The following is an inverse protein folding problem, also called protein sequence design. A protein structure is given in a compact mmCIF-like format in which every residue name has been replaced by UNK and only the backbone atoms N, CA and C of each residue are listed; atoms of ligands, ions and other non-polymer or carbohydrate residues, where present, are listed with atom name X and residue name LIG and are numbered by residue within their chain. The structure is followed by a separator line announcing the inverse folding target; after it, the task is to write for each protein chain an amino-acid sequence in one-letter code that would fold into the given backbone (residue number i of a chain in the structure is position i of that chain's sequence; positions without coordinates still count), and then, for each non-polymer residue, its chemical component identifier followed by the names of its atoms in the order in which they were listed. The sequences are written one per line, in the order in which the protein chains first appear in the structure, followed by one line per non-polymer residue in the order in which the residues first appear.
data_IF_227505139662
#
_entry.id   IF_227505139662
#
_cell.length_a   1.000
_cell.length_b   1.000
_cell.length_c   1.000
_cell.angle_alpha   90.00
_cell.angle_beta   90.00
_cell.angle_gamma   90.00
#
_symmetry.space_group_name_H-M   'P 1'
#
loop_
_entity.id
_entity.type
_entity.pdbx_description
1 polymer ?
#
# COMPACT_ATOMS: atom_id res chain seq x y z
N UNK A 1 -11.34 19.68 -8.42
CA UNK A 1 -9.85 18.99 -7.63
C UNK A 1 -9.31 17.46 -8.54
N UNK A 2 -8.45 17.65 -8.00
CA UNK A 2 -7.77 16.11 -8.70
C UNK A 2 -8.60 15.24 -7.92
N UNK A 3 -8.55 13.63 -7.96
CA UNK A 3 -9.20 12.68 -7.22
C UNK A 3 -7.96 12.05 -6.98
N UNK A 4 -7.62 11.55 -5.56
CA UNK A 4 -6.10 10.49 -4.86
C UNK A 4 -6.66 9.28 -3.69
N UNK A 5 -6.16 8.59 -5.15
CA UNK A 5 -7.04 7.06 -4.35
C UNK A 5 -5.72 6.52 -3.88
N UNK A 6 -5.67 6.35 -2.66
CA UNK A 6 -5.07 5.53 -1.67
C UNK A 6 -5.60 4.29 -0.92
N UNK A 7 -4.40 3.15 -1.20
CA UNK A 7 -4.84 1.69 -1.11
C UNK A 7 -4.02 1.46 -0.12
N UNK A 8 -4.38 1.18 0.86
CA UNK A 8 -3.64 0.77 2.24
C UNK A 8 -2.97 -0.34 2.10
N UNK A 9 -1.94 -0.51 3.25
CA UNK A 9 -1.61 -2.14 3.65
C UNK A 9 -2.16 -3.13 4.00
N UNK A 10 -1.66 -4.27 4.25
CA UNK A 10 -2.65 -5.40 5.04
C UNK A 10 -3.31 -5.06 6.17
N UNK A 11 -4.24 -4.98 6.78
CA UNK A 11 -4.72 -4.64 8.06
C UNK A 11 -4.94 -3.49 8.35
N UNK A 12 -4.58 -2.73 7.00
CA UNK A 12 -4.82 -1.21 7.20
C UNK A 12 -6.16 -0.60 6.73
N UNK A 13 -6.39 0.64 6.98
CA UNK A 13 -7.54 0.96 6.33
C UNK A 13 -7.22 2.54 6.35
N UNK A 14 -8.37 3.90 6.33
CA UNK A 14 -8.06 5.02 5.96
C UNK A 14 -6.81 5.57 7.28
N UNK A 15 -7.27 5.05 8.26
CA UNK A 15 -6.27 5.29 9.71
C UNK A 15 -4.55 5.64 9.51
N UNK A 16 -4.47 4.74 8.20
CA UNK A 16 -2.65 4.60 7.89
C UNK A 16 -2.43 6.33 7.24
N UNK A 17 -3.49 6.62 6.70
CA UNK A 17 -3.10 7.93 5.94
C UNK A 17 -3.85 9.09 6.64
N UNK A 18 -4.34 8.99 7.98
CA UNK A 18 -4.63 10.22 8.67
C UNK A 18 -4.45 11.38 8.50
N UNK A 19 -2.88 11.18 8.31
CA UNK A 19 -1.95 12.94 8.34
C UNK A 19 -1.89 13.13 7.09
N UNK A 20 -1.71 12.47 6.05
CA UNK A 20 -2.35 12.90 4.86
C UNK A 20 -3.70 13.26 4.30
N UNK A 21 -4.24 12.83 4.83
CA UNK A 21 -5.87 12.90 4.59
C UNK A 21 -5.97 14.48 5.06
N UNK A 22 -5.15 14.70 6.38
CA UNK A 22 -5.71 15.99 6.82
C UNK A 22 -5.20 17.26 6.42
N UNK A 23 -4.03 16.94 5.64
CA UNK A 23 -3.04 17.51 5.32
C UNK A 23 -3.70 18.42 3.92
N UNK A 24 -3.99 17.06 3.12
CA UNK A 24 -5.03 17.03 1.61
C UNK A 24 -6.06 17.61 1.34
N UNK A 25 -7.48 17.34 2.29
CA UNK A 25 -8.34 17.64 2.15
C UNK A 25 -8.73 19.17 1.07
N UNK A 26 -8.30 20.04 1.74
CA UNK A 26 -9.01 20.84 0.88
C UNK A 26 -7.78 21.04 -0.75
N UNK A 27 -6.86 19.92 -1.42
CA UNK A 27 -6.39 19.84 -2.52
C UNK A 27 -6.55 19.03 -3.16
N UNK A 28 -7.36 17.64 -2.69
CA UNK A 28 -7.52 16.63 -3.40
C UNK A 28 -9.18 15.99 -2.88
N UNK A 29 -9.35 15.05 -4.11
CA UNK A 29 -10.85 14.43 -3.45
C UNK A 29 -10.32 12.88 -3.10
N UNK A 30 -10.30 12.72 -1.86
CA UNK A 30 -9.17 11.57 -1.60
C UNK A 30 -10.18 10.90 -1.67
N UNK A 31 -9.84 9.17 -1.98
CA UNK A 31 -10.22 7.75 -1.77
C UNK A 31 -9.91 6.91 -1.21
N UNK A 32 -9.79 6.17 -0.40
CA UNK A 32 -9.57 4.78 0.37
C UNK A 32 -10.38 3.92 0.30
N UNK A 33 -10.37 2.93 -0.62
CA UNK A 33 -11.24 1.67 -1.06
C UNK A 33 -10.87 0.59 0.45
N UNK A 34 -12.07 0.15 0.59
CA UNK A 34 -11.91 -1.33 1.61
C UNK A 34 -11.24 -1.88 0.47
N UNK A 35 -10.09 -2.90 1.13
CA UNK A 35 -9.19 -3.94 0.14
C UNK A 35 -9.87 -5.13 1.11
N UNK A 36 -10.22 -4.95 2.18
CA UNK A 36 -10.60 -6.28 3.00
C UNK A 36 -12.21 -7.13 2.33
N UNK A 37 -12.48 -6.45 1.48
CA UNK A 37 -13.39 -7.36 1.08
C UNK A 37 -13.35 -8.39 0.10
N UNK A 38 -12.76 -8.52 -0.69
CA UNK A 38 -12.06 -9.86 -1.93
C UNK A 38 -11.13 -10.75 -1.48
N UNK A 39 -11.28 -11.95 -2.13
CA UNK A 39 -10.52 -12.64 -1.90
C UNK A 39 -9.26 -13.11 -3.43
N UNK A 40 -9.56 -12.48 -4.39
CA UNK A 40 -8.66 -12.66 -5.66
C UNK A 40 -8.52 -10.72 -5.83
N UNK A 41 -7.13 -10.52 -6.44
CA UNK A 41 -6.59 -9.71 -6.78
C UNK A 41 -7.19 -8.69 -7.51
N UNK A 42 -7.84 -9.31 -8.75
CA UNK A 42 -7.86 -8.86 -9.72
C UNK A 42 -9.73 -8.31 -9.45
N UNK A 43 -10.55 -9.53 -8.60
CA UNK A 43 -11.62 -8.74 -8.52
C UNK A 43 -11.71 -7.82 -7.69
N UNK A 44 -10.78 -7.77 -6.55
CA UNK A 44 -10.58 -6.32 -5.93
C UNK A 44 -10.45 -4.95 -6.50
N UNK A 45 -9.56 -5.19 -7.80
CA UNK A 45 -9.21 -4.02 -8.49
C UNK A 45 -10.48 -3.52 -9.39
N UNK A 46 -11.23 -4.65 -10.06
CA UNK A 46 -12.00 -4.58 -10.81
C UNK A 46 -13.14 -4.28 -10.26
N UNK A 47 -13.52 -4.11 -8.59
CA UNK A 47 -14.65 -3.49 -7.83
C UNK A 47 -14.53 -2.07 -7.44
N UNK A 48 -12.76 -1.99 -7.22
CA UNK A 48 -12.04 -0.22 -6.30
C UNK A 48 -12.38 0.78 -7.95
N UNK A 49 -12.02 0.06 -8.79
CA UNK A 49 -11.76 0.83 -10.65
C UNK A 49 -13.53 1.08 -10.51
N UNK A 50 -14.62 0.31 -10.18
CA UNK A 50 -15.93 0.75 -10.27
C UNK A 50 -16.44 1.75 -8.98
N UNK A 51 -15.99 1.56 -8.20
CA UNK A 51 -16.02 2.73 -7.07
C UNK A 51 -15.62 3.58 -7.19
N UNK A 52 -14.46 4.20 -7.99
CA UNK A 52 -13.78 5.10 -7.79
C UNK A 52 -14.62 6.23 -9.10
N UNK A 53 -14.83 7.64 -8.07
CA UNK A 53 -15.98 8.18 -9.20
C UNK A 53 -15.69 9.07 -10.47
N UNK A 54 -14.11 9.34 -10.15
CA UNK A 54 -13.21 9.85 -11.11
C UNK A 54 -13.14 9.09 -12.68
N UNK A 55 -12.93 9.52 -13.78
CA UNK A 55 -12.76 8.86 -14.73
C UNK A 55 -11.04 8.95 -15.03
N UNK A 56 -10.37 10.20 -14.41
CA UNK A 56 -8.78 9.64 -14.48
C UNK A 56 -8.42 10.06 -12.95
N UNK A 57 -7.64 9.48 -11.76
CA UNK A 57 -6.75 9.90 -11.08
C UNK A 57 -5.66 9.33 -10.32
N UNK A 58 -4.89 10.01 -9.60
CA UNK A 58 -3.50 9.91 -9.05
C UNK A 58 -3.71 8.80 -7.98
N UNK A 59 -3.53 7.90 -8.54
CA UNK A 59 -2.73 6.22 -7.46
C UNK A 59 -1.54 6.21 -6.65
N UNK A 60 -1.78 6.30 -5.24
CA UNK A 60 -1.01 5.54 -4.49
C UNK A 60 -1.30 4.29 -3.62
N UNK A 61 -0.41 3.14 -3.76
CA UNK A 61 -0.49 2.10 -3.01
C UNK A 61 0.94 1.71 -2.14
N UNK A 62 0.65 1.46 -1.40
CA UNK A 62 1.35 0.82 -0.26
C UNK A 62 1.27 -0.91 0.36
N UNK A 63 2.31 -1.15 0.02
CA UNK A 63 2.25 -3.13 0.28
C UNK A 63 1.97 -3.75 -0.35
N UNK A 64 0.84 -3.95 0.15
CA UNK A 64 -0.69 -4.87 -0.59
C UNK A 64 -1.35 -4.14 -1.45
N UNK A 65 -1.57 -2.68 -0.75
CA UNK A 65 -1.77 -1.54 -2.18
C UNK A 65 -1.23 -1.22 -2.85
N UNK A 66 0.07 -1.75 -3.10
CA UNK A 66 1.02 -1.66 -4.19
C UNK A 66 0.83 -2.70 -5.19
N UNK A 67 0.47 -3.53 -4.99
CA UNK A 67 -0.12 -4.97 -5.63
C UNK A 67 -1.76 -5.21 -6.13
N UNK A 68 -2.25 -4.06 -5.77
CA UNK A 68 -3.50 -3.61 -5.96
C UNK A 68 -3.84 -2.57 -7.22
N UNK A 69 -2.20 -2.44 -6.79
CA UNK A 69 -2.06 -0.92 -7.72
C UNK A 69 -1.39 -1.55 -9.43
N UNK A 70 -0.72 -1.97 -9.36
CA UNK A 70 -0.22 -2.89 -10.44
C UNK A 70 -1.55 -3.53 -10.77
N UNK A 71 -2.32 -4.44 -10.64
CA UNK A 71 -3.64 -4.86 -11.01
C UNK A 71 -4.65 -3.82 -11.25
N UNK A 72 -4.71 -2.93 -10.97
CA UNK A 72 -5.23 -1.77 -11.55
C UNK A 72 -4.49 -0.81 -12.69
N UNK A 73 -3.66 -0.88 -12.96
CA UNK A 73 -2.64 -0.85 -14.03
C UNK A 73 -2.55 -1.41 -15.38
N UNK A 74 -3.03 -2.74 -14.90
CA UNK A 74 -3.36 -4.26 -15.60
C UNK A 74 -4.23 -4.30 -16.68
N UNK A 75 -5.68 -3.62 -15.84
CA UNK A 75 -7.43 -3.22 -16.11
C UNK A 75 -6.93 -2.16 -16.70
N UNK A 76 -6.64 -0.65 -15.93
CA UNK A 76 -7.20 0.40 -16.66
C UNK A 76 -6.17 1.86 -16.54
N UNK A 77 -4.81 0.87 -16.84
CA UNK A 77 -3.64 1.94 -16.78
C UNK A 77 -3.96 3.49 -17.41
N UNK A 78 -5.03 3.24 -18.24
CA UNK A 78 -5.52 4.87 -19.10
C UNK A 78 -6.27 6.36 -17.81
N UNK A 79 -6.80 5.22 -16.92
CA UNK A 79 -7.44 6.05 -15.99
C UNK A 79 -6.10 6.72 -14.89
N UNK A 80 -4.73 5.89 -14.89
CA UNK A 80 -3.75 6.71 -13.45
C UNK A 80 -3.00 8.03 -14.14
N UNK A 81 -3.22 9.02 -13.80
CA UNK A 81 -2.44 10.12 -14.02
C UNK A 81 -0.93 9.94 -13.82
N UNK A 82 -1.10 9.52 -12.58
CA UNK A 82 0.27 9.62 -11.63
C UNK A 82 -0.04 8.28 -10.69
N UNK A 83 1.24 7.89 -10.27
CA UNK A 83 1.67 6.98 -9.50
C UNK A 83 2.35 6.68 -8.49
N UNK A 84 2.17 6.72 -7.63
CA UNK A 84 3.27 6.59 -6.49
C UNK A 84 3.14 4.99 -5.67
N UNK A 85 4.25 4.17 -5.58
CA UNK A 85 4.19 2.56 -5.20
C UNK A 85 5.34 2.91 -3.90
N UNK A 86 4.59 2.87 -3.31
CA UNK A 86 5.32 2.95 -1.65
C UNK A 86 5.03 1.22 -0.85
N UNK A 87 6.77 1.35 -0.19
CA UNK A 87 6.80 -0.22 0.40
C UNK A 87 6.43 -1.39 -0.09
N UNK A 88 6.41 -1.40 -1.35
CA UNK A 88 6.11 -2.61 -1.75
C UNK A 88 6.84 -3.44 -2.92
N UNK A 89 6.81 -4.87 -3.71
CA UNK A 89 7.33 -5.13 -4.71
C UNK A 89 6.55 -5.58 -5.83
N UNK A 90 7.19 -5.67 -6.90
CA UNK A 90 6.29 -6.38 -8.64
C UNK A 90 6.29 -7.85 -8.63
N UNK A 91 6.83 -8.43 -7.27
CA UNK A 91 6.53 -10.09 -7.15
C UNK A 91 5.30 -10.72 -7.17
N UNK A 92 5.46 -12.10 -7.78
CA UNK A 92 4.01 -12.85 -7.86
C UNK A 92 4.13 -13.30 -6.22
N UNK A 93 3.11 -14.59 -5.76
CA UNK A 93 3.31 -14.90 -4.62
C UNK A 93 3.89 -16.17 -4.87
N UNK A 94 4.91 -16.35 -3.94
CA UNK A 94 5.57 -17.77 -4.40
C UNK A 94 4.99 -19.17 -3.04
N UNK A 95 5.26 -20.10 -3.73
CA UNK A 95 4.58 -21.18 -2.93
C UNK A 95 4.82 -21.31 -1.07
N UNK A 96 6.03 -20.86 -1.42
CA UNK A 96 6.55 -20.68 0.39
C UNK A 96 6.17 -19.41 0.44
N UNK A 97 5.93 -18.44 0.18
CA UNK A 97 5.05 -17.27 0.95
C UNK A 97 4.01 -17.66 1.00
N UNK A 98 2.59 -17.76 0.45
CA UNK A 98 1.62 -19.07 0.15
C UNK A 98 0.90 -19.89 1.37
N UNK A 99 1.97 -20.65 1.65
CA UNK A 99 2.17 -21.95 3.40
C UNK A 99 2.56 -20.85 4.33
N UNK A 100 3.07 -19.50 4.09
CA UNK A 100 3.49 -18.45 5.35
C UNK A 100 2.29 -18.39 5.64
N UNK A 101 1.43 -17.42 4.77
CA UNK A 101 0.67 -16.36 5.13
C UNK A 101 -0.71 -18.01 5.32
N UNK A 102 -1.31 -19.14 4.56
CA UNK A 102 -1.81 -20.10 5.28
C UNK A 102 -1.87 -20.42 7.02
N UNK A 103 0.10 -20.35 7.64
CA UNK A 103 0.14 -20.65 8.97
C UNK A 103 -0.56 -19.40 9.56
N UNK A 104 -0.15 -18.15 8.96
CA UNK A 104 -0.73 -16.97 9.84
C UNK A 104 -2.41 -16.89 9.82
N UNK A 105 -2.90 -17.16 8.87
CA UNK A 105 -4.25 -16.95 8.55
C UNK A 105 -4.51 -18.00 10.17
N UNK A 106 -4.41 -19.47 10.09
CA UNK A 106 -4.49 -20.49 10.91
C UNK A 106 -4.23 -19.89 12.42
N UNK A 107 -3.14 -19.02 12.41
CA UNK A 107 -3.14 -18.70 13.83
C UNK A 107 -3.89 -17.93 14.18
N UNK A 108 -3.95 -16.93 13.72
CA UNK A 108 -5.40 -15.98 13.72
C UNK A 108 -6.79 -16.27 14.33
N UNK A 109 -6.89 -17.40 13.52
CA UNK A 109 -8.15 -18.17 13.52
C UNK A 109 -8.15 -19.05 14.49
N UNK A 110 -7.19 -19.91 15.57
CA UNK A 110 -7.10 -20.29 16.49
C UNK A 110 -6.64 -19.36 17.71
N UNK A 111 -6.36 -18.18 17.73
CA UNK A 111 -5.80 -17.47 18.82
C UNK A 111 -6.42 -15.95 18.98
N UNK A 112 -7.08 -15.80 17.82
CA UNK A 112 -7.50 -13.95 17.71
C UNK A 112 -6.25 -13.28 16.58
N UNK A 113 -6.79 -12.05 16.49
CA UNK A 113 -5.95 -10.95 15.51
C UNK A 113 -5.09 -10.55 16.83
N UNK A 114 -5.15 -10.62 17.92
CA UNK A 114 -3.84 -10.35 19.02
C UNK A 114 -2.55 -10.73 19.10
N UNK A 115 -2.50 -12.75 18.65
CA UNK A 115 -1.76 -13.09 18.15
C UNK A 115 -0.83 -13.01 16.89
N UNK A 116 -1.28 -11.77 16.17
CA UNK A 116 -0.01 -11.64 14.89
C UNK A 116 0.15 -10.00 14.59
N UNK A 117 -0.49 -9.34 15.35
CA UNK A 117 -0.47 -7.40 15.58
C UNK A 117 0.88 -6.95 16.00
N UNK A 118 1.44 -7.93 16.35
CA UNK A 118 2.97 -7.94 17.29
C UNK A 118 4.17 -8.06 15.88
N UNK A 119 3.58 -9.15 14.87
CA UNK A 119 4.40 -9.70 13.91
C UNK A 119 4.28 -9.08 12.54
N UNK A 120 2.71 -8.63 12.45
CA UNK A 120 2.60 -8.28 11.40
C UNK A 120 2.62 -6.69 10.90
N UNK A 121 2.72 -5.84 12.46
CA UNK A 121 2.60 -4.35 12.51
C UNK A 121 3.37 -4.03 12.49
N UNK A 122 3.74 -4.26 14.47
CA UNK A 122 5.08 -3.18 15.15
C UNK A 122 6.42 -3.91 14.13
N UNK A 123 6.19 -5.33 14.31
CA UNK A 123 7.93 -5.66 13.71
C UNK A 123 8.62 -4.68 12.54
N UNK A 124 7.52 -4.53 11.76
CA UNK A 124 8.05 -3.79 10.32
C UNK A 124 8.15 -2.45 10.27
N UNK A 125 8.06 -2.23 11.53
CA UNK A 125 8.21 -0.76 12.02
C UNK A 125 9.41 -0.75 11.71
N UNK A 126 10.31 1.22 12.23
CA UNK A 126 11.42 1.32 12.33
C UNK A 126 11.44 1.31 13.67
N UNK A 127 12.05 0.66 14.46
CA UNK A 127 12.18 0.59 15.93
C UNK A 127 11.91 1.76 16.64
N UNK A 128 12.62 2.98 16.60
CA UNK A 128 12.98 4.06 17.27
C UNK A 128 11.20 4.57 16.83
N UNK A 129 10.10 4.06 15.75
CA UNK A 129 8.60 4.65 16.00
C UNK A 129 7.97 3.67 16.61
N UNK A 130 7.99 2.42 17.00
CA UNK A 130 6.77 1.55 17.78
C UNK A 130 6.46 2.25 18.72
N UNK A 131 6.74 3.38 19.78
CA UNK A 131 6.62 3.87 20.59
C UNK A 131 5.62 4.90 20.73
N UNK A 132 5.78 5.29 19.41
CA UNK A 132 5.08 6.89 19.14
C UNK A 132 3.44 6.34 19.54
N UNK A 133 3.11 7.69 20.66
CA UNK A 133 1.55 7.21 21.08
C UNK A 133 0.53 6.77 19.66
N UNK A 134 0.53 8.02 18.81
CA UNK A 134 -0.58 7.60 17.70
C UNK A 134 -0.46 6.16 16.91
N UNK A 135 0.81 6.12 16.59
CA UNK A 135 0.97 4.46 16.05
C UNK A 135 0.85 3.14 16.81
N UNK A 136 0.58 3.37 18.44
CA UNK A 136 0.30 2.46 19.46
C UNK A 136 -0.84 2.41 19.43
N UNK A 137 -1.84 3.64 18.93
CA UNK A 137 -3.21 3.78 19.05
C UNK A 137 -3.69 3.44 17.76
N UNK A 138 -3.45 3.82 16.68
CA UNK A 138 -4.12 3.72 15.30
C UNK A 138 -3.58 2.04 14.83
N UNK A 139 -2.55 1.29 15.06
CA UNK A 139 -2.01 0.32 14.27
C UNK A 139 -3.25 -1.13 14.50
N UNK A 140 -3.55 -1.22 16.06
CA UNK A 140 -4.19 -2.01 16.87
C UNK A 140 -5.65 -1.30 16.26
N UNK A 141 -6.33 -0.52 16.61
CA UNK A 141 -7.50 0.06 15.94
C UNK A 141 -7.83 -0.63 14.75
N UNK A 142 -7.20 -0.41 13.58
CA UNK A 142 -7.04 -0.49 12.26
C UNK A 142 -7.01 -2.20 12.28
N UNK A 143 -6.26 -3.09 13.10
CA UNK A 143 -6.72 -4.32 12.82
C UNK A 143 -8.01 -5.11 12.81
N UNK A 144 -8.20 -4.39 14.37
CA UNK A 144 -10.03 -4.89 14.99
C UNK A 144 -10.49 -4.41 14.12
N UNK A 145 -10.84 -3.18 13.40
CA UNK A 145 -11.75 -2.84 12.41
C UNK A 145 -11.78 -3.68 11.21
N UNK A 146 -10.67 -3.88 10.39
CA UNK A 146 -10.88 -4.62 9.57
C UNK A 146 -11.36 -5.93 10.18
N UNK A 147 -10.89 -6.53 11.23
CA UNK A 147 -10.91 -8.30 11.78
C UNK A 147 -10.96 -9.25 10.60
N UNK A 148 -10.95 -10.78 11.87
CA UNK A 148 -10.38 -11.40 11.48
C UNK A 148 -10.86 -12.48 9.55
N UNK A 149 -12.14 -11.56 9.52
CA UNK A 149 -12.61 -11.84 8.32
C UNK A 149 -11.99 -11.01 7.27
N UNK A 150 -12.03 -9.89 7.39
CA UNK A 150 -11.19 -9.04 6.14
C UNK A 150 -9.75 -9.65 6.68
N UNK A 151 -8.62 -9.84 6.98
CA UNK A 151 -7.41 -10.27 7.39
C UNK A 151 -7.51 -11.24 6.53
N UNK A 152 -8.78 -12.42 6.84
CA UNK A 152 -8.16 -13.67 5.97
C UNK A 152 -8.70 -13.50 3.86
N UNK A 153 -9.01 -12.67 3.49
CA UNK A 153 -9.73 -12.13 2.73
C UNK A 153 -8.88 -11.36 1.85
N UNK A 154 -7.71 -10.52 3.35
CA UNK A 154 -6.56 -9.61 2.40
C UNK A 154 -5.34 -10.57 2.12
N UNK A 155 -5.34 -11.40 3.04
CA UNK A 155 -4.37 -12.78 2.61
C UNK A 155 -4.13 -13.51 1.25
N UNK A 156 -5.39 -14.06 1.15
CA UNK A 156 -6.23 -14.60 -0.17
C UNK A 156 -5.98 -13.54 -1.40
N UNK A 157 -6.42 -12.49 -1.29
CA UNK A 157 -6.45 -11.39 -2.28
C UNK A 157 -4.64 -11.39 -2.32
N UNK A 158 -3.87 -11.24 -1.38
CA UNK A 158 -2.12 -11.26 -1.74
C UNK A 158 -2.09 -12.44 -2.47
N UNK A 159 -2.26 -13.71 -1.83
CA UNK A 159 -2.08 -14.64 -2.56
C UNK A 159 -2.56 -15.48 -3.82
N UNK A 160 -3.47 -14.38 -4.42
CA UNK A 160 -3.48 -14.49 -5.86
C UNK A 160 -2.52 -13.85 -6.76
N UNK A 161 -1.59 -12.66 -6.16
CA UNK A 161 -1.10 -12.27 -6.86
C UNK A 161 -0.22 -12.46 -7.91
N UNK A 162 -0.15 -12.05 -9.19
CA UNK A 162 0.91 -12.55 -10.17
C UNK A 162 1.59 -11.56 -10.05
N UNK A 163 2.58 -12.17 -10.67
CA UNK A 163 3.72 -11.50 -10.83
C UNK A 163 3.90 -10.10 -12.14
N UNK A 164 4.32 -8.97 -11.27
CA UNK A 164 4.23 -7.74 -11.88
C UNK A 164 5.33 -7.41 -12.82
N UNK A 165 6.45 -7.70 -12.73
CA UNK A 165 7.48 -7.20 -13.03
C UNK A 165 7.76 -6.71 -14.79
N UNK A 166 6.92 -7.31 -15.64
CA UNK A 166 6.53 -7.21 -17.09
C UNK A 166 5.87 -5.79 -17.12
N UNK A 167 5.05 -5.41 -15.97
CA UNK A 167 4.51 -4.31 -16.19
C UNK A 167 5.51 -3.20 -16.48
N UNK A 168 6.38 -3.25 -15.49
CA UNK A 168 7.52 -2.16 -14.65
C UNK A 168 7.60 -1.23 -16.22
N UNK A 169 7.86 -1.75 -17.48
CA UNK A 169 8.67 -0.50 -18.27
C UNK A 169 7.55 -0.67 -19.42
N UNK A 170 6.44 -1.18 -18.89
CA UNK A 170 4.91 -0.21 -19.76
C UNK A 170 4.08 0.97 -19.22
N UNK A 171 4.69 1.38 -17.64
CA UNK A 171 4.01 2.60 -17.07
C UNK A 171 4.32 3.50 -17.54
N UNK A 172 3.42 4.50 -18.20
CA UNK A 172 3.83 5.39 -19.17
C UNK A 172 4.17 6.75 -18.36
N UNK A 173 2.42 6.61 -17.48
CA UNK A 173 2.84 7.80 -16.45
C UNK A 173 3.73 8.33 -15.02
N UNK A 174 3.86 9.61 -15.00
CA UNK A 174 4.86 9.78 -14.20
C UNK A 174 4.79 9.01 -12.73
N UNK A 175 5.50 8.44 -12.29
CA UNK A 175 5.87 7.41 -11.21
C UNK A 175 6.93 7.84 -10.00
N UNK A 176 6.23 7.92 -8.93
CA UNK A 176 6.87 8.22 -7.96
C UNK A 176 7.18 6.48 -6.88
N UNK A 177 8.48 6.28 -6.41
CA UNK A 177 8.84 4.89 -6.12
C UNK A 177 9.11 5.62 -4.40
N UNK A 178 8.30 5.43 -3.72
CA UNK A 178 8.58 5.99 -2.51
C UNK A 178 8.57 5.07 -1.14
N UNK A 179 10.01 4.91 -0.71
CA UNK A 179 10.00 3.75 0.53
C UNK A 179 11.11 4.34 1.81
N UNK A 180 10.48 3.74 2.72
CA UNK A 180 11.07 3.69 4.30
C UNK A 180 12.74 3.01 4.20
N UNK A 181 13.52 4.47 4.80
CA UNK A 181 14.84 3.79 4.17
C UNK A 181 15.42 2.09 5.43
N UNK A 182 14.16 2.31 6.36
CA UNK A 182 14.34 1.10 7.29
C UNK A 182 13.50 -0.07 6.60
N UNK A 183 13.06 -0.02 5.59
CA UNK A 183 11.79 -0.86 5.57
C UNK A 183 12.68 -2.36 5.27
N UNK A 184 12.37 -3.47 6.16
CA UNK A 184 13.29 -4.67 5.99
C UNK A 184 12.32 -5.69 5.32
N UNK A 185 10.93 -5.52 4.54
CA UNK A 185 10.34 -6.50 3.78
C UNK A 185 10.40 -5.91 2.42
N UNK A 186 10.10 -4.49 2.08
CA UNK A 186 10.12 -3.92 0.43
C UNK A 186 11.58 -3.20 0.78
N UNK A 187 12.77 -3.57 0.91
CA UNK A 187 13.87 -3.34 0.86
C UNK A 187 14.29 -1.79 0.06
N UNK A 188 15.07 -0.98 0.61
CA UNK A 188 15.50 -0.22 -0.38
C UNK A 188 16.27 -0.59 -1.62
N UNK A 189 16.73 -1.34 -1.94
CA UNK A 189 17.59 -2.55 -2.86
C UNK A 189 16.27 -2.87 -3.99
N UNK A 190 15.60 -3.31 -3.36
CA UNK A 190 14.29 -3.38 -4.10
C UNK A 190 13.30 -2.57 -4.91
N UNK A 191 12.95 -1.51 -4.06
CA UNK A 191 12.82 -0.20 -4.46
C UNK A 191 13.28 0.52 -5.84
N UNK A 192 14.71 0.71 -5.24
CA UNK A 192 15.47 1.36 -6.30
C UNK A 192 15.55 0.31 -7.15
N UNK A 193 15.58 -1.03 -7.34
CA UNK A 193 15.59 -1.75 -8.80
C UNK A 193 14.39 -1.38 -9.35
N UNK A 194 13.00 -1.39 -8.49
CA UNK A 194 11.92 -0.84 -9.18
C UNK A 194 11.87 0.26 -10.15
N UNK A 195 12.16 1.15 -9.43
CA UNK A 195 12.54 2.53 -9.73
C UNK A 195 13.06 2.30 -11.27
N UNK A 196 14.21 1.72 -11.23
CA UNK A 196 15.30 1.89 -12.78
C UNK A 196 14.90 1.09 -13.65
N UNK A 197 13.47 0.54 -13.68
CA UNK A 197 12.75 -0.24 -14.10
C UNK A 197 11.98 0.71 -14.88
N UNK A 198 11.04 1.07 -14.09
CA UNK A 198 10.02 2.10 -14.50
C UNK A 198 10.35 3.18 -15.24
N UNK A 199 10.09 3.65 -16.52
CA UNK A 199 10.09 4.68 -17.19
C UNK A 199 9.65 5.77 -16.20
N UNK A 200 10.56 7.23 -16.64
CA UNK A 200 10.14 8.34 -16.13
C UNK A 200 10.01 8.03 -14.03
N UNK A 201 10.33 7.39 -13.45
CA UNK A 201 10.11 6.94 -12.29
C UNK A 201 11.25 7.86 -11.02
N UNK A 202 10.53 8.53 -10.51
CA UNK A 202 11.80 9.63 -9.24
C UNK A 202 11.55 8.40 -8.13
N UNK A 203 12.83 7.95 -7.79
CA UNK A 203 13.08 7.52 -6.45
C UNK A 203 12.55 8.57 -5.06
N UNK A 204 12.11 8.14 -3.81
CA UNK A 204 11.93 9.33 -3.07
C UNK A 204 12.62 8.10 -1.91
N UNK A 205 12.88 8.61 -0.91
CA UNK A 205 13.98 7.66 -0.07
C UNK A 205 13.41 8.33 1.50
N UNK A 206 12.19 7.87 2.14
CA UNK A 206 11.79 8.41 3.67
C UNK A 206 12.29 8.15 4.49
N UNK A 207 13.31 9.00 5.10
CA UNK A 207 14.11 9.11 6.29
C UNK A 207 13.19 8.72 7.65
N UNK A 208 13.77 7.99 8.55
CA UNK A 208 13.64 7.00 9.84
C UNK A 208 12.18 6.73 9.67
N UNK A 209 12.29 5.88 8.35
CA UNK A 209 10.52 4.93 8.14
C UNK A 209 10.92 3.51 8.57
N UNK A 210 10.43 2.77 8.61
CA UNK A 210 10.36 1.44 8.08
C UNK A 210 9.00 1.34 7.08
N UNK A 211 8.10 0.10 7.44
CA UNK A 211 7.09 -0.04 6.80
C UNK A 211 5.97 1.01 6.12
N UNK A 212 5.94 1.85 7.05
CA UNK A 212 4.74 2.29 6.78
C UNK A 212 5.16 4.12 7.14
N UNK A 213 5.72 4.54 5.78
CA UNK A 213 5.91 5.77 6.23
C UNK A 213 4.67 7.16 6.22
N UNK A 214 3.52 6.58 5.66
CA UNK A 214 2.33 7.42 6.08
C UNK A 214 2.44 7.49 7.55
N UNK A 215 2.35 6.99 8.43
CA UNK A 215 2.59 7.03 9.98
C UNK A 215 4.24 7.29 10.66
N UNK A 216 4.84 6.68 10.10
CA UNK A 216 6.12 6.82 10.72
C UNK A 216 7.05 8.41 10.24
N UNK A 217 7.10 8.81 9.23
CA UNK A 217 7.55 10.06 8.60
C UNK A 217 6.20 10.77 7.79
N UNK A 218 5.39 11.46 8.39
CA UNK A 218 3.53 12.19 7.99
C UNK A 218 4.14 13.09 6.89
N UNK A 219 5.29 13.84 7.33
CA UNK A 219 5.30 14.96 6.66
C UNK A 219 6.21 14.74 5.20
N UNK A 220 7.30 13.52 4.86
CA UNK A 220 7.57 13.50 4.10
C UNK A 220 7.02 12.40 3.01
N UNK A 221 6.01 11.98 3.65
CA UNK A 221 5.04 11.01 3.10
C UNK A 221 3.88 12.41 2.01
N UNK A 222 3.77 13.37 2.89
CA UNK A 222 2.74 14.32 2.53
C UNK A 222 3.25 15.02 1.33
N UNK A 223 4.71 15.06 1.60
CA UNK A 223 5.91 15.95 0.44
C UNK A 223 5.52 15.36 -0.74
N UNK A 224 5.54 13.97 -0.74
CA UNK A 224 5.65 12.96 -1.74
C UNK A 224 4.22 12.66 -2.50
N UNK A 225 3.16 12.65 -2.04
CA UNK A 225 1.84 12.93 -2.85
C UNK A 225 1.58 14.02 -3.25
N UNK A 226 1.93 15.48 -2.59
CA UNK A 226 2.11 16.60 -3.09
C UNK A 226 2.63 16.75 -4.34
N UNK A 227 3.89 15.91 -4.65
CA UNK A 227 4.82 15.46 -5.66
C UNK A 227 3.93 15.31 -6.68
N UNK A 228 3.50 14.01 -6.34
CA UNK A 228 2.39 13.30 -6.88
C UNK A 228 1.65 13.94 -7.78
N UNK A 229 0.56 14.65 -7.21
CA UNK A 229 -0.40 15.85 -7.37
C UNK A 229 0.22 16.70 -8.55
N UNK A 230 1.19 17.18 -8.12
CA UNK A 230 1.58 18.10 -9.01
C UNK A 230 1.98 17.77 -10.39
N UNK A 231 2.35 16.48 -10.75
CA UNK A 231 2.81 15.43 -11.71
C UNK A 231 1.70 15.40 -12.87
N UNK A 232 0.25 15.07 -12.09
CA UNK A 232 -0.88 14.88 -13.06
C UNK A 232 -1.71 15.95 -13.58
N UNK A 233 -2.17 15.76 -14.84
CA UNK A 233 -2.79 16.92 -16.11
C UNK A 233 -3.46 17.57 -15.18
#
# INVERSE_FOLDING_TARGET
MKTLVLLPALLCNEGLFSPQIAALKDRANIVVPDLSRDTDLAAAARRILSEIPAEKFCLCGISMGGYVAFEILRQASARVEALCLTDTNPFGETEQSSKNRAVMIARAQANGLESIVESSQFSVLAPENRDKPMIKELLPKMVFQTGLRGYVNEQKTIMSRPDSRDLLNKISCPTLVAGGVLDALSTPAIMDDMARQIPNATRIVIPNSGHFPPLENPDAMTAALEILLSQSK
#
